data_IF_881674793936
#
_entry.id   IF_881674793936
#
_cell.length_a   1.000
_cell.length_b   1.000
_cell.length_c   1.000
_cell.angle_alpha   90.00
_cell.angle_beta   90.00
_cell.angle_gamma   90.00
#
_symmetry.space_group_name_H-M   'P 1'
#
loop_
_entity.id
_entity.type
_entity.pdbx_description
1 polymer ?
#
# COMPACT_ATOMS: atom_id res chain seq x y z
N UNK A 1 5.20 16.12 50.83
CA UNK A 1 4.65 15.30 49.64
C UNK A 1 5.43 15.93 48.50
N UNK A 2 6.41 17.28 48.34
CA UNK A 2 7.15 17.35 47.60
C UNK A 2 8.13 16.29 46.93
N UNK A 3 9.21 15.68 48.48
CA UNK A 3 10.00 15.07 48.17
C UNK A 3 9.61 13.63 47.01
N UNK A 4 8.73 12.60 47.66
CA UNK A 4 7.73 11.88 47.03
C UNK A 4 7.70 12.06 45.28
N UNK A 5 6.92 13.33 45.10
CA UNK A 5 6.53 13.65 44.11
C UNK A 5 7.61 13.75 42.78
N UNK A 6 8.89 14.23 43.44
CA UNK A 6 10.49 14.75 42.46
C UNK A 6 10.43 13.31 42.20
N UNK A 7 11.01 12.27 43.00
CA UNK A 7 11.53 11.32 42.99
C UNK A 7 10.65 10.12 42.24
N UNK A 8 9.47 10.29 41.82
CA UNK A 8 8.50 9.52 40.97
C UNK A 8 8.13 10.34 40.24
N UNK A 9 8.50 11.40 39.82
CA UNK A 9 8.51 11.89 38.46
C UNK A 9 9.65 11.53 37.93
N UNK A 10 10.63 11.69 38.43
CA UNK A 10 11.93 11.11 37.50
C UNK A 10 11.76 9.46 37.03
N UNK A 11 11.50 8.49 37.80
CA UNK A 11 10.98 7.17 37.81
C UNK A 11 10.20 6.98 36.91
N UNK A 12 9.20 7.97 36.58
CA UNK A 12 8.25 8.08 35.27
C UNK A 12 9.23 8.24 34.28
N UNK A 13 10.24 9.42 34.11
CA UNK A 13 10.46 9.77 32.87
C UNK A 13 11.52 8.71 32.48
N UNK A 14 12.41 7.55 33.29
CA UNK A 14 12.80 6.84 32.53
C UNK A 14 12.07 5.49 32.41
N UNK A 15 10.62 5.03 32.56
CA UNK A 15 9.88 4.45 32.05
C UNK A 15 9.20 4.92 30.70
N UNK A 16 9.00 5.98 31.02
CA UNK A 16 8.72 7.45 29.74
C UNK A 16 9.06 6.97 28.42
N UNK A 17 10.97 7.30 28.06
CA UNK A 17 11.89 6.60 27.55
C UNK A 17 11.81 5.13 26.85
N UNK A 18 11.64 4.88 28.38
CA UNK A 18 11.74 3.09 27.98
C UNK A 18 10.94 2.79 26.99
N UNK A 19 9.61 3.17 27.31
CA UNK A 19 8.02 2.64 26.35
C UNK A 19 8.89 3.41 24.80
N UNK A 20 9.38 4.74 24.70
CA UNK A 20 9.41 5.32 23.28
C UNK A 20 10.51 4.35 22.52
N UNK A 21 11.18 4.17 23.12
CA UNK A 21 12.42 3.27 22.74
C UNK A 21 11.97 2.02 22.48
N UNK A 22 11.40 1.15 22.90
CA UNK A 22 10.32 -0.10 22.44
C UNK A 22 9.17 -0.55 21.55
N UNK A 23 8.46 0.91 21.45
CA UNK A 23 7.56 1.24 20.56
C UNK A 23 7.76 1.68 19.48
N UNK A 24 8.45 2.54 19.05
CA UNK A 24 9.14 3.29 17.94
C UNK A 24 10.00 2.21 17.13
N UNK A 25 10.02 2.71 15.59
CA UNK A 25 11.17 2.26 15.00
C UNK A 25 12.16 3.06 14.81
N UNK A 26 13.35 2.20 15.36
CA UNK A 26 14.36 3.17 15.39
C UNK A 26 14.80 3.88 13.51
N UNK A 27 15.17 4.74 13.52
CA UNK A 27 16.16 5.07 12.34
C UNK A 27 17.27 5.38 12.10
N UNK A 28 17.76 5.44 13.60
CA UNK A 28 19.49 5.14 13.95
C UNK A 28 19.39 3.57 14.67
N UNK A 29 20.91 3.52 14.69
CA UNK A 29 21.64 2.36 15.75
C UNK A 29 21.13 2.68 17.14
N UNK A 30 20.97 1.18 17.42
CA UNK A 30 20.28 0.93 19.34
C UNK A 30 20.74 1.86 19.82
N UNK A 31 22.47 2.10 19.88
CA UNK A 31 23.31 2.68 20.52
C UNK A 31 23.10 4.39 20.73
N UNK A 32 22.77 4.94 19.56
CA UNK A 32 22.75 6.52 18.91
C UNK A 32 20.86 6.81 19.60
N UNK A 33 20.23 5.94 19.09
CA UNK A 33 18.52 5.78 20.20
C UNK A 33 18.60 5.93 21.36
N UNK A 34 19.54 5.36 21.62
CA UNK A 34 19.45 4.81 23.32
C UNK A 34 20.12 6.31 24.15
N UNK A 35 20.84 6.93 23.32
CA UNK A 35 21.76 8.39 23.47
C UNK A 35 20.72 9.39 23.71
N UNK A 36 20.26 9.09 22.74
CA UNK A 36 19.14 10.39 22.34
C UNK A 36 17.82 10.45 23.28
N UNK A 37 17.75 8.88 23.79
CA UNK A 37 16.42 9.07 24.94
C UNK A 37 16.97 9.31 26.02
N UNK A 38 18.07 8.92 26.55
CA UNK A 38 19.17 9.78 27.49
C UNK A 38 19.11 11.11 27.75
N UNK A 39 19.54 11.59 26.83
CA UNK A 39 19.70 13.17 26.30
C UNK A 39 17.82 14.32 26.93
N UNK A 40 17.11 12.68 26.20
CA UNK A 40 15.85 13.82 26.67
C UNK A 40 15.53 13.46 27.98
N UNK A 41 16.05 12.37 28.98
CA UNK A 41 15.60 11.60 29.94
C UNK A 41 16.58 12.96 31.19
N UNK A 42 17.44 13.38 31.06
CA UNK A 42 18.13 14.27 31.23
C UNK A 42 17.53 15.85 31.33
N UNK A 43 16.86 16.30 30.01
CA UNK A 43 16.10 17.37 29.64
C UNK A 43 14.84 17.39 30.72
N UNK A 44 13.97 16.26 31.01
CA UNK A 44 12.87 16.01 31.72
C UNK A 44 13.34 16.30 32.83
N UNK A 45 14.25 15.89 33.51
CA UNK A 45 14.83 15.47 34.66
C UNK A 45 15.13 17.20 35.24
N UNK A 46 16.10 17.80 34.37
CA UNK A 46 16.03 19.38 34.78
C UNK A 46 15.29 20.02 34.71
N UNK A 47 13.34 19.64 34.24
CA UNK A 47 12.67 20.40 34.37
C UNK A 47 12.13 20.21 35.17
N UNK A 48 12.27 19.00 35.88
CA UNK A 48 11.42 18.86 37.17
C UNK A 48 12.04 19.94 37.96
N UNK A 49 13.50 19.62 38.13
CA UNK A 49 14.82 20.02 39.20
C UNK A 49 14.21 22.10 39.09
N UNK A 50 13.70 22.79 38.31
CA UNK A 50 14.21 24.13 37.76
C UNK A 50 12.33 24.40 38.39
N UNK A 51 11.44 23.49 38.08
CA UNK A 51 10.47 23.38 38.64
C UNK A 51 10.04 23.72 40.09
N UNK A 52 10.59 22.56 40.69
CA UNK A 52 11.03 22.39 42.31
C UNK A 52 11.54 23.57 42.98
N UNK A 53 12.87 24.34 42.37
CA UNK A 53 14.05 25.59 42.94
C UNK A 53 13.24 26.71 42.53
N UNK A 54 12.69 26.73 41.49
CA UNK A 54 12.11 28.09 41.30
C UNK A 54 10.58 28.43 41.40
N UNK A 55 9.84 27.46 41.04
CA UNK A 55 8.26 27.38 41.37
C UNK A 55 7.36 26.97 42.00
N UNK A 56 7.97 26.52 42.96
CA UNK A 56 7.38 25.41 44.02
C UNK A 56 5.88 25.34 44.36
N UNK A 57 5.50 26.70 44.35
CA UNK A 57 3.67 26.67 44.83
C UNK A 57 2.62 27.62 43.53
N UNK A 58 4.01 27.92 42.01
CA UNK A 58 3.11 28.21 40.99
C UNK A 58 2.09 27.34 40.05
N UNK A 59 0.72 27.42 40.30
CA UNK A 59 -0.05 25.93 39.64
C UNK A 59 0.30 26.64 37.74
N UNK A 60 0.06 27.86 37.28
CA UNK A 60 0.84 27.89 36.00
C UNK A 60 1.88 27.68 35.14
N UNK A 61 2.90 27.69 36.20
CA UNK A 61 3.73 27.44 35.79
C UNK A 61 4.12 25.83 35.51
N UNK A 62 3.48 25.42 36.69
CA UNK A 62 2.91 23.95 36.37
C UNK A 62 2.48 23.34 34.92
N UNK A 63 1.71 23.71 34.52
CA UNK A 63 1.02 23.40 33.41
C UNK A 63 1.96 23.79 31.99
N UNK A 64 2.64 24.97 32.27
CA UNK A 64 3.56 25.27 31.57
C UNK A 64 4.55 24.32 31.16
N UNK A 65 5.33 23.99 32.11
CA UNK A 65 6.28 22.75 32.47
C UNK A 65 5.95 21.48 31.74
N UNK A 66 4.62 20.83 32.26
CA UNK A 66 3.86 19.52 32.24
C UNK A 66 3.84 19.69 30.33
N UNK A 67 3.21 20.77 29.31
CA UNK A 67 3.22 21.15 28.23
C UNK A 67 3.96 21.08 27.61
N UNK A 68 5.37 21.42 28.27
CA UNK A 68 6.99 21.56 27.66
C UNK A 68 7.85 20.26 27.54
N UNK A 69 7.31 19.31 28.57
CA UNK A 69 8.20 17.53 28.73
C UNK A 69 7.07 16.83 28.00
N UNK A 70 5.74 16.79 27.71
CA UNK A 70 5.24 16.40 26.53
C UNK A 70 5.86 16.84 25.01
N UNK A 71 5.95 17.88 24.99
CA UNK A 71 6.56 18.52 23.42
C UNK A 71 7.94 17.64 23.41
N UNK A 72 9.28 17.58 24.48
CA UNK A 72 9.94 16.97 24.52
C UNK A 72 9.97 16.03 23.81
N UNK A 73 9.18 14.89 25.00
CA UNK A 73 8.83 13.28 24.61
C UNK A 73 8.10 12.79 23.31
N UNK A 74 7.48 14.11 22.42
CA UNK A 74 6.80 14.02 21.63
C UNK A 74 8.05 14.16 20.56
N UNK A 75 9.19 15.19 20.34
CA UNK A 75 10.17 15.39 19.37
C UNK A 75 11.33 14.36 19.23
N UNK A 76 11.44 13.31 20.98
CA UNK A 76 12.00 12.55 20.80
C UNK A 76 11.29 11.30 19.83
N UNK A 77 10.24 10.93 19.92
CA UNK A 77 9.66 9.97 19.22
C UNK A 77 9.70 10.26 17.95
N UNK A 78 8.88 11.41 17.30
CA UNK A 78 9.79 11.51 16.16
C UNK A 78 10.89 11.81 15.46
N UNK A 79 12.10 12.27 16.53
CA UNK A 79 13.17 12.34 16.14
C UNK A 79 14.19 11.07 15.63
N UNK A 80 13.66 9.98 16.72
CA UNK A 80 13.96 8.70 16.40
C UNK A 80 13.47 8.07 15.67
N UNK A 81 12.08 7.86 15.04
CA UNK A 81 11.34 7.27 13.57
C UNK A 81 11.95 6.81 12.65
N UNK A 82 11.88 5.87 12.10
CA UNK A 82 12.10 5.28 11.11
C UNK A 82 11.28 6.60 9.99
N UNK A 83 10.14 6.09 10.32
CA UNK A 83 8.31 7.04 9.56
C UNK A 83 8.09 8.02 10.34
N UNK A 84 7.93 9.68 10.39
CA UNK A 84 7.66 10.40 10.53
C UNK A 84 6.15 10.40 10.34
N UNK A 85 5.07 9.98 10.85
CA UNK A 85 3.80 9.96 10.83
C UNK A 85 2.84 10.11 12.11
N UNK A 86 1.47 10.13 11.90
CA UNK A 86 0.59 10.31 12.90
C UNK A 86 0.83 9.09 14.08
N UNK A 87 1.05 7.87 13.62
CA UNK A 87 1.53 6.81 14.24
C UNK A 87 2.15 6.66 15.53
N UNK A 88 3.36 7.75 15.35
CA UNK A 88 4.23 8.04 16.61
C UNK A 88 3.82 9.00 17.59
N UNK A 89 3.19 10.16 16.87
CA UNK A 89 2.57 10.84 17.79
C UNK A 89 1.43 10.02 18.99
N UNK A 90 0.92 9.17 18.21
CA UNK A 90 -0.20 8.44 18.85
C UNK A 90 0.73 7.60 20.14
N UNK A 91 1.71 7.27 19.24
CA UNK A 91 2.11 5.76 20.28
C UNK A 91 3.38 6.96 22.05
N UNK A 92 3.86 7.95 21.01
CA UNK A 92 4.00 9.03 21.98
C UNK A 92 3.26 9.42 22.76
N UNK A 93 2.10 10.00 22.48
CA UNK A 93 1.25 10.54 23.48
C UNK A 93 0.49 9.26 24.42
N UNK A 94 0.41 8.29 23.87
CA UNK A 94 0.66 7.09 24.66
C UNK A 94 1.45 6.56 25.71
N UNK A 95 2.49 7.01 25.76
CA UNK A 95 3.49 6.90 26.56
C UNK A 95 3.04 7.55 27.98
N UNK A 96 2.92 8.96 28.05
CA UNK A 96 2.23 9.77 28.81
C UNK A 96 0.93 9.19 29.59
N UNK A 97 0.47 8.86 28.87
CA UNK A 97 -0.98 8.06 29.62
C UNK A 97 -0.13 6.60 30.75
N UNK A 98 0.49 6.03 29.56
CA UNK A 98 1.01 4.86 30.51
C UNK A 98 1.93 5.01 31.96
N UNK A 99 2.56 6.05 31.95
CA UNK A 99 3.34 6.15 32.98
C UNK A 99 2.33 7.19 34.01
N UNK A 100 1.18 7.56 33.60
CA UNK A 100 0.39 8.19 35.06
C UNK A 100 -0.24 6.97 35.75
N UNK A 101 -0.53 5.76 34.82
CA UNK A 101 -0.96 4.64 35.63
C UNK A 101 0.05 4.45 36.79
N UNK A 102 1.42 3.94 36.22
CA UNK A 102 2.59 3.65 37.25
C UNK A 102 2.21 4.80 38.37
N UNK A 103 2.83 6.10 38.28
CA UNK A 103 3.06 7.14 39.31
C UNK A 103 1.61 7.42 40.31
N UNK A 104 0.16 7.03 40.16
CA UNK A 104 -0.79 6.95 40.53
C UNK A 104 -0.76 5.79 41.54
N UNK A 105 -0.30 4.60 40.99
CA UNK A 105 -0.14 3.19 42.58
C UNK A 105 0.75 3.92 43.47
N UNK A 106 1.61 4.34 43.19
CA UNK A 106 2.65 4.84 43.71
C UNK A 106 1.98 6.05 45.15
N UNK A 107 1.24 6.95 44.57
CA UNK A 107 0.82 8.02 45.25
C UNK A 107 -0.60 7.25 45.95
N UNK A 108 -1.32 6.44 45.21
CA UNK A 108 -2.10 5.48 46.26
C UNK A 108 -1.58 4.86 47.53
N UNK A 109 -0.37 4.43 47.40
CA UNK A 109 -0.06 3.24 48.29
C UNK A 109 0.76 4.66 49.26
N UNK A 110 0.87 5.80 49.07
CA UNK A 110 1.64 6.97 49.64
C UNK A 110 0.33 6.93 50.86
N UNK A 111 -1.27 7.73 50.21
CA UNK A 111 -2.19 7.98 50.96
C UNK A 111 -2.26 6.67 51.91
N UNK A 112 -2.26 5.55 51.48
CA UNK A 112 -2.87 4.55 52.53
C UNK A 112 -1.50 3.98 53.48
N UNK A 113 -0.31 4.25 52.92
CA UNK A 113 0.82 4.02 54.06
C UNK A 113 1.70 4.89 54.68
N UNK A 114 1.52 6.40 54.45
CA UNK A 114 2.55 7.24 54.18
C UNK A 114 4.11 6.94 54.83
N UNK A 115 4.35 5.75 53.70
CA UNK A 115 5.34 5.59 53.61
C UNK A 115 6.43 5.65 52.28
N UNK A 116 7.14 6.70 52.16
CA UNK A 116 7.61 7.09 50.96
C UNK A 116 8.53 6.16 50.40
N UNK A 117 9.66 5.77 51.18
CA UNK A 117 10.33 4.24 50.24
C UNK A 117 9.30 3.76 49.88
N UNK A 118 8.55 2.92 50.66
CA UNK A 118 7.82 2.25 50.14
C UNK A 118 6.66 1.85 49.14
N UNK A 119 6.08 3.27 49.20
CA UNK A 119 5.55 3.75 47.48
C UNK A 119 5.86 4.13 46.33
N UNK A 120 7.58 4.58 46.29
CA UNK A 120 8.64 4.73 45.28
C UNK A 120 8.98 3.35 44.73
N UNK A 121 9.07 2.40 45.46
CA UNK A 121 8.82 0.75 45.46
C UNK A 121 8.07 0.49 44.38
N UNK A 122 6.68 1.09 44.85
CA UNK A 122 5.54 0.33 44.69
C UNK A 122 5.25 1.17 43.62
N UNK A 123 5.63 2.04 43.02
CA UNK A 123 5.50 2.57 41.92
C UNK A 123 6.83 2.45 40.78
N UNK A 124 7.53 2.08 41.01
CA UNK A 124 8.45 1.83 40.11
C UNK A 124 8.24 0.35 39.84
N UNK A 125 7.92 -1.18 40.58
CA UNK A 125 7.44 -2.04 40.23
C UNK A 125 5.79 -2.20 39.53
N UNK A 126 5.10 -1.07 39.50
CA UNK A 126 3.80 -1.24 38.73
C UNK A 126 4.37 -0.82 37.48
N UNK A 127 4.98 0.40 37.21
CA UNK A 127 5.80 0.54 35.69
C UNK A 127 6.50 -0.44 35.08
N UNK A 128 7.44 -1.15 35.70
CA UNK A 128 7.77 -2.18 35.31
C UNK A 128 7.07 -3.37 34.68
N UNK A 129 6.18 -3.06 35.58
CA UNK A 129 4.88 -4.72 35.81
C UNK A 129 3.94 -4.64 34.49
N UNK A 130 3.37 -3.38 34.33
CA UNK A 130 2.98 -2.34 33.17
C UNK A 130 3.28 -2.53 31.88
N UNK A 131 4.73 -1.82 31.44
CA UNK A 131 5.63 -2.32 30.76
C UNK A 131 5.87 -3.75 30.22
N UNK A 132 6.15 -4.20 31.04
CA UNK A 132 6.39 -6.08 30.99
C UNK A 132 5.47 -6.50 30.27
N UNK A 133 4.01 -5.80 30.32
CA UNK A 133 2.81 -6.50 29.84
C UNK A 133 2.35 -5.92 28.64
N UNK A 134 2.31 -4.75 28.81
CA UNK A 134 2.61 -4.14 27.34
C UNK A 134 3.58 -4.65 26.30
N UNK A 135 5.12 -4.98 26.33
CA UNK A 135 5.79 -5.25 25.61
C UNK A 135 5.16 -6.71 25.25
N UNK A 136 4.93 -7.37 26.28
CA UNK A 136 4.57 -9.16 25.62
C UNK A 136 2.97 -9.28 24.75
N UNK A 137 2.10 -8.17 25.21
CA UNK A 137 0.61 -8.09 24.37
C UNK A 137 0.78 -7.68 23.53
N UNK A 138 1.17 -6.24 23.34
CA UNK A 138 0.74 -5.19 22.65
C UNK A 138 1.78 -4.62 21.76
N UNK A 139 3.55 -4.32 22.38
CA UNK A 139 4.23 -4.17 21.09
C UNK A 139 4.06 -4.86 19.58
N UNK A 140 3.60 -5.95 19.59
CA UNK A 140 3.22 -6.83 18.10
C UNK A 140 2.84 -6.53 17.46
N UNK A 141 1.72 -5.62 17.93
CA UNK A 141 0.14 -5.23 17.16
C UNK A 141 0.96 -3.61 17.04
N UNK A 142 1.38 -3.31 18.01
CA UNK A 142 1.71 -1.40 17.58
C UNK A 142 2.93 -1.56 16.73
N UNK A 143 4.11 -2.40 16.74
CA UNK A 143 4.80 -2.41 15.96
C UNK A 143 4.45 -2.94 14.14
N UNK A 144 3.67 -3.86 13.91
CA UNK A 144 2.80 -4.23 12.86
C UNK A 144 2.07 -3.33 11.97
N UNK A 145 1.26 -2.35 13.09
CA UNK A 145 0.82 -1.17 12.56
C UNK A 145 1.98 0.19 11.76
N UNK A 146 2.77 -0.03 13.06
CA UNK A 146 3.45 1.11 12.36
C UNK A 146 3.82 0.85 10.77
N UNK A 147 4.30 -0.37 10.74
CA UNK A 147 4.73 -0.49 8.84
C UNK A 147 4.14 -0.36 7.94
N UNK A 148 2.64 -0.55 8.40
CA UNK A 148 1.39 -0.53 7.42
C UNK A 148 1.45 1.10 6.46
N UNK A 149 1.82 1.38 5.57
CA UNK A 149 1.04 2.47 4.70
C UNK A 149 0.12 2.82 4.71
N UNK A 150 -0.93 1.76 4.91
CA UNK A 150 -2.13 2.26 4.32
C UNK A 150 -3.21 2.86 5.27
N UNK A 151 -2.79 2.77 6.83
CA UNK A 151 -3.43 3.79 7.53
C UNK A 151 -2.12 5.15 8.10
N UNK A 152 -1.62 5.79 7.19
CA UNK A 152 -1.17 6.65 7.47
C UNK A 152 -1.79 8.00 7.92
N UNK A 153 -3.19 8.21 7.94
CA UNK A 153 -3.75 9.25 7.82
C UNK A 153 -4.77 9.53 9.11
N UNK A 154 -4.50 8.29 10.00
CA UNK A 154 -5.60 7.97 11.01
C UNK A 154 -4.86 9.12 12.20
N UNK A 155 -4.46 10.38 12.05
CA UNK A 155 -4.15 11.32 13.13
C UNK A 155 -5.14 11.76 13.97
N UNK A 156 -6.73 11.19 14.06
CA UNK A 156 -7.62 11.19 14.37
C UNK A 156 -7.70 10.40 16.05
N UNK A 157 -6.63 9.16 15.59
CA UNK A 157 -6.51 8.62 17.02
C UNK A 157 -6.01 9.03 18.15
N UNK A 158 -4.79 10.58 17.49
CA UNK A 158 -3.98 10.99 18.36
C UNK A 158 -4.93 11.42 19.42
N UNK A 159 -6.72 12.13 19.26
CA UNK A 159 -7.26 12.51 19.80
C UNK A 159 -8.08 11.67 21.38
N UNK A 160 -7.72 10.38 20.87
CA UNK A 160 -7.89 9.58 22.13
C UNK A 160 -7.10 9.22 23.02
N UNK A 161 -5.27 9.39 23.26
CA UNK A 161 -4.46 9.46 24.21
C UNK A 161 -4.66 11.05 25.18
N UNK A 162 -4.99 12.03 24.20
CA UNK A 162 -5.22 13.78 24.48
C UNK A 162 -6.52 13.64 25.70
N UNK A 163 -7.17 13.06 24.89
CA UNK A 163 -8.73 13.22 25.82
C UNK A 163 -8.26 12.06 26.75
N UNK A 164 -7.98 11.22 26.94
CA UNK A 164 -7.57 10.43 28.37
C UNK A 164 -6.57 11.14 29.37
N UNK A 165 -5.35 11.57 28.99
CA UNK A 165 -4.77 12.80 29.60
C UNK A 165 -5.27 13.73 30.62
N UNK A 166 -6.18 14.54 29.42
CA UNK A 166 -6.73 15.74 29.85
C UNK A 166 -7.94 15.44 31.13
N UNK A 167 -8.45 14.52 31.15
CA UNK A 167 -9.54 14.06 31.28
C UNK A 167 -8.77 13.12 33.30
N UNK A 168 -8.01 13.02 32.60
CA UNK A 168 -7.61 12.23 34.01
C UNK A 168 -7.15 13.53 34.80
N UNK A 169 -6.02 14.38 34.16
CA UNK A 169 -6.01 15.69 35.34
C UNK A 169 -7.13 16.31 35.01
N UNK A 170 -8.47 16.61 35.20
CA UNK A 170 -8.92 17.00 35.92
C UNK A 170 -9.73 16.00 37.08
N UNK A 171 -9.74 14.94 36.93
CA UNK A 171 -10.09 13.25 37.75
C UNK A 171 -9.29 14.15 39.04
N UNK A 172 -7.67 13.81 38.98
CA UNK A 172 -6.92 13.44 39.81
C UNK A 172 -5.79 14.53 40.37
N UNK A 173 -6.30 16.16 40.18
CA UNK A 173 -5.68 17.51 40.10
C UNK A 173 -6.67 18.37 40.11
N UNK A 174 -7.85 18.00 39.95
CA UNK A 174 -8.73 19.56 39.83
C UNK A 174 -10.22 19.22 40.01
N UNK A 175 -10.89 20.18 41.52
CA UNK A 175 -10.31 21.01 42.22
C UNK A 175 -9.11 20.86 43.11
N UNK A 176 -9.39 19.47 43.35
CA UNK A 176 -8.60 18.50 44.80
C UNK A 176 -7.71 18.02 44.22
N UNK A 177 -6.92 17.72 44.62
CA UNK A 177 -5.46 16.73 44.49
C UNK A 177 -6.13 15.59 45.00
N UNK A 178 -5.85 14.20 44.29
CA UNK A 178 -6.23 13.23 44.83
C UNK A 178 -5.60 12.57 46.05
N UNK A 179 -4.63 13.58 47.06
CA UNK A 179 -4.22 13.47 48.27
C UNK A 179 -4.92 14.10 49.48
N UNK A 180 -5.56 15.39 48.92
CA UNK A 180 -6.72 16.20 48.91
C UNK A 180 -8.18 15.19 49.17
N UNK A 181 -8.21 14.68 48.53
CA UNK A 181 -9.82 13.88 47.96
C UNK A 181 -10.26 12.46 47.88
N UNK A 182 -9.24 11.57 48.92
CA UNK A 182 -8.84 10.17 48.69
C UNK A 182 -10.10 9.40 48.97
N UNK A 183 -11.38 9.87 48.74
CA UNK A 183 -12.73 9.39 48.15
C UNK A 183 -12.59 9.49 46.35
N UNK A 184 -11.81 10.12 45.87
CA UNK A 184 -11.62 9.90 44.23
C UNK A 184 -10.88 8.67 44.02
N UNK A 185 -10.44 7.86 44.76
CA UNK A 185 -9.55 6.42 43.99
C UNK A 185 -10.31 5.42 43.40
N UNK A 186 -11.39 5.14 43.64
CA UNK A 186 -12.26 4.38 43.09
C UNK A 186 -12.28 5.01 41.75
N UNK A 187 -12.46 6.01 41.56
CA UNK A 187 -13.19 6.74 40.11
C UNK A 187 -11.69 7.14 39.54
N UNK A 188 -10.59 6.62 40.11
CA UNK A 188 -9.40 6.77 39.39
C UNK A 188 -9.14 5.42 38.27
N UNK A 189 -9.24 4.51 39.81
CA UNK A 189 -8.40 3.79 39.26
C UNK A 189 -9.29 2.43 38.27
N UNK A 190 -10.58 3.25 38.21
CA UNK A 190 -11.77 2.35 36.93
C UNK A 190 -11.19 3.22 35.54
N UNK A 191 -11.50 4.42 36.23
CA UNK A 191 -10.58 5.23 34.91
C UNK A 191 -9.35 5.21 33.80
N UNK A 192 -8.13 4.72 34.79
CA UNK A 192 -7.28 4.07 34.33
C UNK A 192 -7.41 2.39 33.18
N UNK A 193 -8.69 1.57 34.51
CA UNK A 193 -9.03 0.11 33.92
C UNK A 193 -9.43 0.82 32.39
N UNK A 194 -10.17 1.64 32.39
CA UNK A 194 -11.40 2.35 31.31
C UNK A 194 -10.22 2.34 29.50
N UNK A 195 -9.19 3.24 30.10
CA UNK A 195 -8.25 3.68 29.81
C UNK A 195 -7.74 2.50 28.79
N UNK A 196 -7.13 1.89 29.68
CA UNK A 196 -6.45 0.22 28.86
C UNK A 196 -7.08 -0.45 28.04
N UNK A 197 -8.27 -0.58 28.54
CA UNK A 197 -9.34 -1.24 28.00
C UNK A 197 -9.70 -0.80 26.62
N UNK A 198 -10.33 0.38 26.58
CA UNK A 198 -9.81 1.54 25.08
C UNK A 198 -9.02 1.46 24.14
N UNK A 199 -7.57 1.17 24.89
CA UNK A 199 -6.73 0.98 23.69
C UNK A 199 -6.53 -0.24 23.30
N UNK A 200 -6.40 -1.32 23.73
CA UNK A 200 -6.95 -2.75 23.63
C UNK A 200 -7.93 -2.53 22.43
N UNK A 201 -9.46 -2.32 22.67
CA UNK A 201 -10.14 -2.51 21.66
C UNK A 201 -9.85 -1.47 20.03
N UNK A 202 -9.31 -0.69 20.71
CA UNK A 202 -8.68 0.50 19.44
C UNK A 202 -7.70 -0.05 18.20
N UNK A 203 -6.82 -0.91 19.41
CA UNK A 203 -5.68 -1.23 18.42
C UNK A 203 -6.20 -3.03 17.83
N UNK A 204 -6.88 -3.66 18.57
CA UNK A 204 -8.07 -4.44 18.06
C UNK A 204 -8.47 -4.23 16.74
N UNK A 205 -9.54 -3.11 16.78
CA UNK A 205 -10.67 -2.40 15.93
C UNK A 205 -9.16 -2.47 14.23
N UNK A 206 -8.01 -1.80 14.46
CA UNK A 206 -7.53 -1.36 13.67
C UNK A 206 -6.33 -2.40 13.07
N UNK A 207 -6.13 -3.73 13.95
CA UNK A 207 -5.95 -4.15 13.02
C UNK A 207 -6.93 -5.62 12.59
N UNK A 208 -8.05 -5.54 13.00
CA UNK A 208 -9.05 -6.59 12.21
C UNK A 208 -9.55 -5.35 11.22
N UNK A 209 -9.50 -3.90 10.71
CA UNK A 209 -9.37 -3.12 9.78
C UNK A 209 -8.66 -3.42 8.39
N UNK A 210 -7.13 -3.60 8.79
CA UNK A 210 -5.98 -3.76 8.45
C UNK A 210 -6.55 -4.94 7.83
N UNK A 211 -6.52 -6.11 8.53
CA UNK A 211 -6.76 -7.66 7.75
C UNK A 211 -8.39 -7.85 6.77
N UNK A 212 -8.67 -7.26 7.10
CA UNK A 212 -10.38 -6.79 5.74
C UNK A 212 -9.66 -6.10 4.61
N UNK A 213 -9.59 -5.21 4.84
CA UNK A 213 -8.07 -4.61 3.50
C UNK A 213 -7.60 -5.82 3.20
N UNK A 214 -6.54 -6.55 3.44
CA UNK A 214 -5.77 -7.48 2.77
C UNK A 214 -6.29 -8.56 2.43
N UNK A 215 -7.76 -9.15 3.26
CA UNK A 215 -8.77 -10.16 2.60
C UNK A 215 -9.15 -9.65 0.97
N UNK A 216 -9.51 -8.39 0.96
CA UNK A 216 -10.28 -7.62 -0.03
C UNK A 216 -9.20 -7.77 -1.27
N UNK A 217 -8.33 -6.92 -0.98
CA UNK A 217 -7.15 -7.20 -1.96
C UNK A 217 -6.95 -8.57 -2.51
N UNK A 218 -6.78 -9.72 -1.75
CA UNK A 218 -6.44 -10.87 -2.43
C UNK A 218 -7.66 -11.29 -3.32
N UNK A 219 -9.07 -11.28 -2.66
CA UNK A 219 -9.74 -11.51 -3.46
C UNK A 219 -10.26 -10.74 -4.46
N UNK A 220 -10.11 -9.58 -4.56
CA UNK A 220 -9.81 -8.88 -6.15
C UNK A 220 -8.39 -9.46 -6.91
N UNK A 221 -7.63 -10.08 -6.62
CA UNK A 221 -6.28 -10.06 -7.29
C UNK A 221 -7.15 -12.01 -8.12
N UNK A 222 -7.63 -12.33 -6.56
CA UNK A 222 -7.73 -13.93 -7.31
C UNK A 222 -9.09 -14.05 -8.43
N UNK A 223 -10.05 -13.00 -7.97
CA UNK A 223 -10.69 -13.16 -9.23
C UNK A 223 -10.22 -12.24 -10.32
N UNK A 224 -9.53 -11.78 -10.55
CA UNK A 224 -8.57 -11.39 -11.90
C UNK A 224 -7.83 -12.49 -12.98
N UNK A 225 -7.06 -13.06 -11.30
CA UNK A 225 -6.80 -14.74 -11.63
C UNK A 225 -7.75 -15.46 -12.26
N UNK A 226 -8.90 -15.59 -11.90
CA UNK A 226 -9.75 -16.77 -12.54
C UNK A 226 -10.47 -16.18 -13.47
N UNK A 227 -10.54 -14.53 -14.00
CA UNK A 227 -10.87 -14.51 -15.18
C UNK A 227 -9.97 -14.62 -16.23
N UNK A 228 -8.64 -14.37 -15.86
CA UNK A 228 -7.10 -14.38 -17.17
C UNK A 228 -7.73 -16.22 -17.12
N UNK A 229 -7.39 -17.24 -16.15
CA UNK A 229 -7.83 -18.64 -16.54
C UNK A 229 -9.45 -19.52 -17.75
N UNK A 230 -10.01 -18.29 -17.21
CA UNK A 230 -11.47 -18.90 -18.16
C UNK A 230 -11.33 -18.22 -19.74
N UNK A 231 -10.27 -16.81 -19.84
CA UNK A 231 -9.74 -16.46 -20.78
C UNK A 231 -9.15 -17.75 -22.07
N UNK A 232 -8.36 -18.25 -20.93
CA UNK A 232 -7.28 -19.18 -21.77
C UNK A 232 -7.91 -20.30 -21.82
N UNK A 233 -8.76 -20.76 -20.97
CA UNK A 233 -9.68 -21.86 -21.37
C UNK A 233 -10.13 -21.60 -22.82
N UNK A 234 -11.29 -20.32 -22.96
CA UNK A 234 -11.68 -20.24 -24.16
C UNK A 234 -10.98 -19.98 -25.23
N UNK A 235 -10.05 -19.84 -25.47
CA UNK A 235 -8.70 -19.76 -26.35
C UNK A 235 -8.28 -21.32 -26.67
N UNK A 236 -7.99 -21.66 -25.98
CA UNK A 236 -7.98 -23.75 -25.79
C UNK A 236 -9.10 -24.11 -26.86
N UNK A 237 -10.09 -23.95 -26.18
CA UNK A 237 -11.83 -24.32 -26.48
C UNK A 237 -11.54 -24.01 -28.17
N UNK A 238 -11.99 -22.90 -28.62
CA UNK A 238 -11.72 -22.31 -29.62
C UNK A 238 -10.04 -22.89 -30.55
N UNK A 239 -9.09 -23.48 -30.07
CA UNK A 239 -7.94 -23.72 -31.33
C UNK A 239 -8.31 -25.43 -31.46
N UNK A 240 -9.00 -26.00 -30.75
CA UNK A 240 -9.45 -27.29 -30.24
C UNK A 240 -10.63 -27.70 -31.75
N UNK A 241 -11.69 -26.53 -31.69
CA UNK A 241 -12.64 -26.36 -32.08
C UNK A 241 -11.93 -26.15 -34.22
N UNK A 242 -11.51 -25.43 -34.14
CA UNK A 242 -10.36 -24.92 -35.40
C UNK A 242 -9.96 -26.76 -35.99
N UNK A 243 -9.35 -27.34 -34.72
CA UNK A 243 -8.18 -28.07 -35.23
C UNK A 243 -9.60 -29.24 -35.95
N UNK A 244 -10.24 -29.50 -35.26
CA UNK A 244 -11.50 -30.68 -35.84
C UNK A 244 -11.75 -30.20 -37.08
N UNK A 245 -12.12 -29.21 -37.37
CA UNK A 245 -12.76 -28.27 -38.93
C UNK A 245 -11.61 -28.69 -39.94
N UNK A 246 -10.49 -28.41 -39.32
CA UNK A 246 -9.22 -28.37 -40.45
C UNK A 246 -9.39 -29.93 -40.71
N UNK A 247 -9.00 -30.72 -39.81
CA UNK A 247 -8.67 -32.07 -39.61
C UNK A 247 -9.96 -32.56 -40.66
N UNK A 248 -10.99 -32.31 -40.48
CA UNK A 248 -12.52 -32.94 -41.27
C UNK A 248 -11.90 -32.03 -43.06
N UNK A 249 -11.64 -31.07 -43.24
CA UNK A 249 -11.39 -30.68 -44.40
C UNK A 249 -10.48 -31.20 -45.02
N UNK A 250 -9.09 -31.48 -44.25
CA UNK A 250 -8.34 -32.40 -44.82
C UNK A 250 -8.57 -33.71 -45.23
N UNK A 251 -9.34 -35.13 -44.56
CA UNK A 251 -9.78 -35.64 -44.53
C UNK A 251 -10.59 -35.66 -46.00
N UNK A 252 -11.69 -34.45 -46.63
CA UNK A 252 -12.23 -34.37 -47.62
C UNK A 252 -11.36 -34.17 -49.31
N UNK A 253 -10.50 -33.11 -48.67
CA UNK A 253 -9.64 -33.07 -49.65
C UNK A 253 -8.55 -34.51 -50.05
N UNK A 254 -8.40 -35.23 -49.00
CA UNK A 254 -7.55 -36.27 -49.15
C UNK A 254 -8.18 -37.25 -50.04
N UNK A 255 -9.91 -37.63 -49.90
CA UNK A 255 -10.83 -38.81 -50.28
C UNK A 255 -11.01 -38.01 -51.89
N UNK A 256 -11.07 -36.55 -51.90
CA UNK A 256 -11.57 -36.15 -53.34
C UNK A 256 -10.10 -36.45 -54.82
N UNK A 257 -8.84 -36.34 -53.53
CA UNK A 257 -7.87 -36.29 -54.23
C UNK A 257 -7.42 -38.11 -54.61
N UNK A 258 -7.71 -38.76 -54.01
CA UNK A 258 -7.56 -40.16 -54.29
C UNK A 258 -8.95 -40.45 -55.01
N UNK A 259 -10.19 -40.02 -55.36
CA UNK A 259 -11.13 -40.58 -56.01
C UNK A 259 -10.55 -39.93 -57.64
N UNK A 260 -10.23 -38.87 -58.00
CA UNK A 260 -9.64 -38.25 -58.73
C UNK A 260 -8.66 -39.11 -59.70
N UNK A 261 -7.51 -39.31 -58.99
CA UNK A 261 -6.74 -40.27 -59.25
C UNK A 261 -7.22 -41.71 -59.87
N UNK A 262 -7.98 -42.27 -59.51
CA UNK A 262 -8.81 -43.54 -59.97
C UNK A 262 -9.48 -42.94 -60.99
N UNK A 263 -9.86 -42.05 -61.67
CA UNK A 263 -10.61 -41.45 -62.66
C UNK A 263 -9.11 -41.33 -63.25
N UNK A 264 -7.93 -41.03 -63.39
CA UNK A 264 -6.91 -40.45 -64.18
C UNK A 264 -7.41 -38.74 -64.25
N UNK A 265 -7.98 -38.26 -63.55
CA UNK A 265 -8.45 -37.06 -64.44
C UNK A 265 -7.30 -35.66 -63.37
N UNK A 266 -6.37 -35.74 -63.71
CA UNK A 266 -4.95 -35.09 -63.41
C UNK A 266 -5.48 -33.68 -63.75
N UNK A 267 -6.04 -32.91 -64.29
CA UNK A 267 -5.97 -31.46 -64.34
C UNK A 267 -7.24 -31.07 -63.83
N UNK A 268 -7.94 -32.09 -62.97
CA UNK A 268 -8.89 -31.83 -62.36
C UNK A 268 -8.35 -31.58 -60.71
N UNK A 269 -7.06 -32.62 -60.58
CA UNK A 269 -6.01 -32.46 -59.50
C UNK A 269 -5.45 -31.36 -59.42
N UNK A 270 -5.21 -31.02 -60.56
CA UNK A 270 -3.98 -29.77 -60.72
C UNK A 270 -5.27 -28.78 -59.86
N UNK A 271 -6.00 -28.73 -60.76
CA UNK A 271 -6.74 -26.97 -60.16
C UNK A 271 -7.68 -27.56 -58.38
N UNK A 272 -7.55 -28.39 -58.28
CA UNK A 272 -7.94 -28.73 -56.75
C UNK A 272 -6.55 -28.24 -55.61
N UNK A 273 -5.54 -29.07 -55.98
CA UNK A 273 -4.10 -28.77 -54.94
C UNK A 273 -3.96 -27.02 -55.40
N UNK A 274 -4.25 -26.73 -55.99
CA UNK A 274 -3.75 -25.12 -56.58
C UNK A 274 -4.91 -24.10 -55.48
N UNK A 275 -6.50 -24.27 -55.74
CA UNK A 275 -7.34 -23.99 -55.09
C UNK A 275 -6.84 -23.91 -53.60
N UNK A 276 -6.57 -25.14 -52.89
CA UNK A 276 -5.92 -25.57 -51.36
C UNK A 276 -4.82 -24.85 -51.62
N UNK A 277 -3.67 -24.73 -51.79
CA UNK A 277 -2.62 -23.73 -52.12
C UNK A 277 -3.18 -22.19 -51.95
N UNK A 278 -4.18 -22.00 -53.09
CA UNK A 278 -4.46 -20.50 -52.73
C UNK A 278 -5.48 -19.90 -51.30
N UNK A 279 -6.20 -20.90 -50.98
CA UNK A 279 -6.71 -20.43 -49.95
C UNK A 279 -5.86 -21.12 -48.44
N UNK A 280 -4.72 -21.65 -48.60
CA UNK A 280 -3.72 -21.78 -47.64
C UNK A 280 -2.89 -20.72 -47.12
N UNK A 281 -2.94 -19.67 -48.41
CA UNK A 281 -2.21 -18.38 -48.93
C UNK A 281 -2.62 -17.36 -47.83
N UNK A 282 -4.14 -17.25 -48.22
CA UNK A 282 -4.87 -16.42 -47.62
C UNK A 282 -5.36 -16.27 -46.00
N UNK A 283 -4.62 -17.46 -45.40
CA UNK A 283 -4.31 -17.96 -43.85
C UNK A 283 -2.67 -17.42 -43.80
N UNK A 284 -1.95 -16.62 -44.72
CA UNK A 284 -0.98 -15.96 -44.21
C UNK A 284 -0.91 -15.26 -42.64
N UNK A 285 -0.78 -16.02 -41.73
CA UNK A 285 -0.50 -15.98 -40.65
C UNK A 285 0.35 -13.99 -40.59
N UNK A 286 0.04 -13.21 -40.54
CA UNK A 286 1.05 -11.80 -40.87
C UNK A 286 1.60 -12.58 -39.33
N UNK A 287 3.05 -12.31 -39.58
CA UNK A 287 3.96 -12.69 -38.62
C UNK A 287 4.35 -11.00 -37.87
N UNK A 288 4.13 -10.74 -36.56
CA UNK A 288 4.03 -9.54 -36.28
C UNK A 288 5.25 -9.26 -35.19
N UNK A 289 5.58 -10.37 -34.79
CA UNK A 289 6.68 -10.60 -33.83
C UNK A 289 7.38 -12.17 -33.83
N UNK A 290 8.51 -12.72 -33.31
CA UNK A 290 9.34 -13.39 -33.33
C UNK A 290 8.55 -14.60 -32.00
N UNK A 291 8.16 -13.37 -31.24
CA UNK A 291 7.70 -14.36 -30.03
C UNK A 291 6.30 -14.43 -30.18
N UNK A 292 5.94 -15.74 -29.89
CA UNK A 292 4.77 -16.68 -30.46
C UNK A 292 3.79 -15.88 -29.65
N UNK A 293 3.82 -15.95 -28.01
CA UNK A 293 2.61 -15.17 -27.37
C UNK A 293 2.73 -13.58 -27.58
N UNK A 294 3.68 -12.82 -28.35
CA UNK A 294 3.16 -11.72 -28.35
C UNK A 294 2.72 -11.62 -29.90
N UNK A 295 2.95 -12.41 -30.97
CA UNK A 295 2.11 -12.05 -32.22
C UNK A 295 0.97 -12.90 -32.07
N UNK A 296 0.63 -13.96 -31.50
CA UNK A 296 -0.80 -13.86 -31.05
C UNK A 296 -1.39 -12.95 -30.21
N UNK A 297 -1.02 -12.20 -29.80
CA UNK A 297 -1.78 -11.04 -28.87
C UNK A 297 -1.61 -9.66 -30.31
N UNK A 298 -0.50 -9.60 -31.22
CA UNK A 298 -0.96 -8.52 -31.97
C UNK A 298 -1.71 -8.98 -33.06
N UNK A 299 -1.75 -10.48 -33.84
CA UNK A 299 -2.98 -11.02 -34.43
C UNK A 299 -4.29 -10.26 -33.97
N UNK A 300 -4.93 -10.45 -32.92
CA UNK A 300 -6.00 -10.26 -32.25
C UNK A 300 -5.68 -8.79 -32.04
N UNK A 301 -5.33 -8.43 -31.74
CA UNK A 301 -4.93 -6.32 -31.57
C UNK A 301 -5.41 -6.44 -33.48
N UNK A 302 -4.87 -6.69 -34.48
CA UNK A 302 -4.94 -6.02 -35.70
C UNK A 302 -6.55 -6.90 -36.30
N UNK A 303 -6.91 -7.77 -35.90
CA UNK A 303 -8.51 -8.18 -36.10
C UNK A 303 -9.27 -7.37 -35.58
N UNK A 304 -9.27 -6.66 -34.24
CA UNK A 304 -9.94 -5.87 -33.67
C UNK A 304 -10.02 -4.52 -34.51
N UNK A 305 -8.83 -4.11 -34.73
CA UNK A 305 -8.50 -2.62 -35.54
C UNK A 305 -9.79 -3.16 -36.91
N UNK A 306 -9.54 -3.76 -37.46
CA UNK A 306 -10.15 -4.04 -39.21
C UNK A 306 -11.59 -4.12 -38.17
N UNK A 307 -12.29 -4.62 -37.39
CA UNK A 307 -13.43 -5.06 -37.16
C UNK A 307 -14.16 -3.36 -36.75
N UNK A 308 -13.38 -2.13 -36.05
CA UNK A 308 -13.57 -0.99 -35.65
C UNK A 308 -13.31 0.00 -36.94
N UNK A 309 -12.32 -0.76 -38.08
CA UNK A 309 -11.98 0.27 -38.73
C UNK A 309 -11.14 1.42 -38.78
N UNK A 310 -10.03 1.15 -37.77
CA UNK A 310 -8.83 1.69 -36.90
C UNK A 310 -7.69 1.38 -37.73
N UNK A 311 -6.79 2.77 -37.91
CA UNK A 311 -5.91 2.06 -38.44
C UNK A 311 -4.48 2.74 -37.39
N UNK A 312 -3.97 1.41 -37.49
CA UNK A 312 -2.76 1.17 -36.70
C UNK A 312 -1.53 1.11 -37.59
N UNK A 313 -0.73 2.00 -36.93
CA UNK A 313 1.13 2.56 -37.57
C UNK A 313 1.75 1.53 -36.54
N UNK A 314 2.23 0.37 -36.79
CA UNK A 314 2.69 -0.08 -35.99
C UNK A 314 4.38 -0.54 -36.01
N UNK A 315 4.97 0.10 -35.41
CA UNK A 315 6.83 -0.66 -35.59
C UNK A 315 6.92 -1.67 -33.99
N UNK A 316 7.28 -2.71 -34.15
CA UNK A 316 7.39 -3.73 -33.38
C UNK A 316 8.73 -4.82 -33.42
N UNK A 317 9.91 -4.79 -32.93
CA UNK A 317 10.79 -4.95 -32.66
C UNK A 317 11.35 -6.35 -31.35
N UNK A 318 10.58 -7.02 -31.38
CA UNK A 318 10.61 -8.15 -30.21
C UNK A 318 11.14 -9.27 -30.65
N UNK A 319 12.57 -9.55 -29.82
CA UNK A 319 13.44 -11.23 -29.93
C UNK A 319 11.71 -12.00 -29.89
N UNK A 320 12.32 -13.47 -30.14
CA UNK A 320 11.81 -14.51 -29.83
C UNK A 320 11.71 -15.00 -28.13
N UNK A 321 12.31 -14.37 -27.43
CA UNK A 321 12.48 -14.33 -25.98
C UNK A 321 12.99 -12.81 -25.70
N UNK A 322 12.25 -12.81 -24.19
CA UNK A 322 12.25 -11.24 -23.64
C UNK A 322 12.10 -12.14 -22.08
N UNK A 323 13.23 -10.93 -21.64
CA UNK A 323 13.69 -11.34 -20.15
C UNK A 323 12.82 -10.83 -19.10
N UNK A 324 11.36 -10.70 -19.65
CA UNK A 324 10.25 -10.42 -18.60
C UNK A 324 8.88 -11.44 -18.79
N UNK A 325 8.13 -11.39 -18.14
CA UNK A 325 7.28 -12.30 -17.95
C UNK A 325 6.40 -12.56 -19.70
N UNK A 326 6.41 -13.15 -20.51
CA UNK A 326 6.00 -13.16 -21.55
C UNK A 326 3.94 -12.51 -21.43
N UNK A 327 3.75 -13.68 -20.73
CA UNK A 327 2.04 -13.14 -20.50
C UNK A 327 2.02 -12.08 -19.89
N UNK A 328 2.88 -11.54 -19.38
CA UNK A 328 2.80 -10.06 -18.75
C UNK A 328 2.76 -9.11 -19.45
N UNK A 329 3.88 -9.31 -20.19
CA UNK A 329 3.85 -8.07 -21.10
C UNK A 329 3.10 -8.17 -22.17
N UNK A 330 2.19 -9.50 -22.54
CA UNK A 330 1.13 -9.74 -23.71
C UNK A 330 0.00 -9.31 -23.47
N UNK A 331 -0.28 -8.94 -21.96
CA UNK A 331 -1.30 -8.13 -21.28
C UNK A 331 -1.07 -6.96 -21.27
N UNK A 332 -0.20 -6.69 -20.86
CA UNK A 332 0.13 -4.82 -21.05
C UNK A 332 -0.51 -4.49 -22.27
N UNK A 333 0.17 -5.06 -23.57
CA UNK A 333 0.11 -5.09 -24.82
C UNK A 333 -1.08 -4.85 -25.19
N UNK A 334 -1.94 -5.82 -24.67
CA UNK A 334 -3.31 -5.81 -25.05
C UNK A 334 -4.03 -4.63 -24.48
N UNK A 335 -3.80 -4.12 -23.03
CA UNK A 335 -4.59 -3.09 -22.49
C UNK A 335 -4.06 -1.92 -22.74
N UNK A 336 -3.14 -1.67 -23.78
CA UNK A 336 -2.60 -0.18 -24.14
C UNK A 336 -4.04 -0.14 -25.52
N UNK A 337 -3.83 -1.54 -26.55
CA UNK A 337 -4.58 -1.55 -27.15
C UNK A 337 -5.94 -0.61 -26.87
N UNK A 338 -6.91 -2.02 -26.28
CA UNK A 338 -7.93 -1.53 -25.62
C UNK A 338 -8.24 -0.09 -25.45
N UNK A 339 -7.20 0.31 -24.46
CA UNK A 339 -7.70 1.52 -23.82
C UNK A 339 -7.67 2.81 -25.59
N UNK A 340 -7.14 2.72 -25.88
CA UNK A 340 -6.50 3.62 -27.39
C UNK A 340 -7.85 3.27 -27.80
N UNK A 341 -7.99 2.37 -28.55
CA UNK A 341 -9.39 1.82 -29.36
C UNK A 341 -10.72 2.21 -28.88
N UNK A 342 -10.82 2.08 -27.19
CA UNK A 342 -11.66 2.52 -26.63
C UNK A 342 -12.07 4.32 -26.87
N UNK A 343 -11.17 4.52 -27.11
CA UNK A 343 -11.03 6.25 -27.08
C UNK A 343 -10.87 6.85 -28.71
N UNK A 344 -10.55 5.62 -29.53
CA UNK A 344 -10.78 6.42 -31.29
C UNK A 344 -11.76 6.08 -31.75
N UNK A 345 -12.14 4.64 -31.67
CA UNK A 345 -13.36 4.10 -32.02
C UNK A 345 -15.11 4.56 -32.56
N UNK A 346 -15.15 5.81 -31.96
CA UNK A 346 -16.27 6.64 -31.98
C UNK A 346 -16.21 7.87 -32.78
N UNK A 347 -14.66 8.18 -33.29
CA UNK A 347 -14.20 9.07 -34.05
C UNK A 347 -14.77 8.98 -35.24
N UNK A 348 -14.27 10.51 -36.17
CA UNK A 348 -14.58 10.35 -37.73
C UNK A 348 -13.08 9.24 -38.51
N UNK A 349 -13.29 8.81 -39.67
CA UNK A 349 -12.35 8.00 -39.99
C UNK A 349 -11.12 8.77 -39.87
N UNK A 350 -10.90 10.19 -40.27
CA UNK A 350 -9.44 10.52 -40.38
C UNK A 350 -8.92 10.42 -38.97
N UNK A 351 -9.78 10.61 -38.22
CA UNK A 351 -8.83 10.34 -37.04
C UNK A 351 -9.29 8.71 -36.40
N UNK A 352 -9.73 8.15 -36.59
CA UNK A 352 -9.61 6.43 -36.58
C UNK A 352 -7.95 6.22 -36.35
N UNK A 353 -7.14 6.56 -35.26
CA UNK A 353 -5.47 5.85 -36.20
C UNK A 353 -4.95 5.85 -34.54
N UNK A 354 -4.16 4.78 -34.37
CA UNK A 354 -3.56 4.25 -33.14
C UNK A 354 -1.83 4.37 -33.81
N UNK A 355 -0.77 4.74 -33.41
CA UNK A 355 0.66 4.56 -33.50
C UNK A 355 0.99 3.88 -32.26
N UNK A 356 1.66 2.86 -32.84
CA UNK A 356 2.57 2.26 -31.79
C UNK A 356 4.15 1.35 -31.79
N UNK A 357 4.75 2.03 -31.09
CA UNK A 357 6.22 1.68 -30.96
C UNK A 357 7.18 0.59 -30.22
N UNK A 358 7.03 -1.00 -30.10
CA UNK A 358 7.27 -1.49 -29.13
C UNK A 358 9.01 -2.28 -29.25
N UNK A 359 9.52 -1.45 -28.73
CA UNK A 359 11.05 -1.91 -29.12
C UNK A 359 12.10 -2.67 -27.98
N UNK A 360 12.53 -3.67 -27.84
CA UNK A 360 13.54 -4.37 -27.09
C UNK A 360 14.50 -4.87 -27.74
N UNK A 361 15.69 -3.69 -26.94
CA UNK A 361 16.79 -4.19 -27.49
C UNK A 361 17.77 -4.28 -26.41
N UNK A 362 19.02 -5.48 -26.05
CA UNK A 362 19.87 -5.50 -25.19
C UNK A 362 19.36 -6.09 -23.76
N UNK A 363 19.09 -4.68 -23.38
CA UNK A 363 19.08 -3.91 -21.72
C UNK A 363 17.79 -3.32 -21.11
N UNK A 364 17.08 -3.26 -22.82
CA UNK A 364 15.65 -1.77 -22.36
C UNK A 364 14.26 -2.68 -23.57
N UNK A 365 13.43 -2.12 -22.64
CA UNK A 365 12.17 -1.93 -23.00
C UNK A 365 11.29 -0.71 -22.84
N UNK A 366 11.36 -0.38 -24.38
CA UNK A 366 10.50 0.72 -24.63
C UNK A 366 9.11 0.61 -25.38
N UNK A 367 8.15 1.22 -24.73
CA UNK A 367 6.45 1.45 -25.35
C UNK A 367 6.64 2.54 -25.59
N UNK A 368 5.72 2.74 -26.68
CA UNK A 368 5.41 4.02 -26.95
C UNK A 368 4.24 4.22 -27.49
N UNK A 369 2.99 4.46 -27.41
CA UNK A 369 2.15 4.41 -28.21
C UNK A 369 0.82 6.37 -28.20
N UNK A 370 0.53 6.25 -29.26
CA UNK A 370 0.12 7.42 -29.39
C UNK A 370 -1.10 7.11 -29.83
N UNK A 371 -2.26 8.17 -29.53
CA UNK A 371 -3.87 8.21 -30.10
C UNK A 371 -4.58 9.29 -30.03
N UNK A 372 -5.27 10.26 -30.81
CA UNK A 372 -5.68 11.45 -31.08
C UNK A 372 -7.48 11.28 -29.89
N UNK A 373 -7.30 12.13 -29.18
CA UNK A 373 -8.25 12.22 -27.99
C UNK A 373 -8.78 13.47 -28.26
N UNK A 374 -10.52 13.41 -27.98
CA UNK A 374 -11.31 14.95 -27.56
C UNK A 374 -11.91 15.54 -26.55
N UNK A 375 -11.59 14.84 -25.68
CA UNK A 375 -11.95 14.83 -24.43
C UNK A 375 -10.75 15.47 -23.42
N UNK A 376 -10.93 16.40 -22.37
CA UNK A 376 -10.00 16.63 -21.73
C UNK A 376 -9.89 15.84 -20.36
N UNK A 377 -8.49 15.61 -20.52
CA UNK A 377 -7.95 14.09 -20.09
C UNK A 377 -7.68 14.58 -18.42
N UNK A 378 -7.77 14.35 -17.15
CA UNK A 378 -7.21 14.37 -16.19
C UNK A 378 -6.48 13.13 -15.47
N UNK A 379 -5.33 14.27 -14.76
CA UNK A 379 -4.23 13.30 -14.61
C UNK A 379 -4.43 13.29 -13.00
N UNK A 380 -4.27 12.10 -12.42
CA UNK A 380 -4.07 12.33 -10.68
C UNK A 380 -2.60 12.67 -10.54
N UNK A 381 -2.29 13.70 -9.73
CA UNK A 381 -1.22 14.62 -9.31
C UNK A 381 -0.28 13.68 -8.37
N UNK A 382 -0.54 12.53 -8.24
CA UNK A 382 0.89 11.65 -7.29
C UNK A 382 1.23 10.96 -8.47
N UNK A 383 0.38 10.38 -9.49
CA UNK A 383 0.74 9.17 -10.15
C UNK A 383 1.35 9.62 -11.35
N UNK A 384 0.31 10.67 -11.90
CA UNK A 384 0.80 11.38 -13.06
C UNK A 384 -0.39 10.56 -14.65
N UNK A 385 -0.94 9.00 -13.84
CA UNK A 385 -1.49 8.60 -15.01
C UNK A 385 -3.26 9.23 -15.14
N UNK A 386 -3.76 8.82 -16.29
CA UNK A 386 -5.44 9.65 -16.39
C UNK A 386 -6.14 9.00 -15.39
N UNK A 387 -6.79 9.54 -14.78
CA UNK A 387 -8.31 9.69 -13.98
C UNK A 387 -9.44 8.94 -15.10
N UNK A 388 -9.95 7.87 -14.84
CA UNK A 388 -11.35 7.42 -15.40
C UNK A 388 -12.32 7.95 -14.72
N UNK A 389 -13.20 8.66 -15.99
CA UNK A 389 -14.54 9.56 -15.40
C UNK A 389 -15.68 8.63 -14.78
N UNK A 390 -15.76 7.12 -15.72
CA UNK A 390 -16.20 5.88 -15.51
C UNK A 390 -16.21 5.16 -14.31
N UNK A 391 -16.12 5.36 -13.03
CA UNK A 391 -16.74 4.54 -11.31
C UNK A 391 -15.37 3.81 -11.22
N UNK A 392 -15.56 2.91 -9.93
CA UNK A 392 -14.17 1.97 -9.49
C UNK A 392 -13.47 1.30 -10.50
N UNK A 393 -14.53 0.52 -11.17
CA UNK A 393 -14.16 -0.89 -12.05
C UNK A 393 -13.58 -0.20 -13.69
N UNK A 394 -13.03 1.02 -13.77
CA UNK A 394 -13.11 1.88 -15.08
C UNK A 394 -11.60 1.92 -14.94
N UNK A 395 -10.23 1.71 -14.81
CA UNK A 395 -9.10 2.11 -14.30
C UNK A 395 -8.17 0.80 -14.08
N UNK A 396 -8.58 0.04 -14.62
CA UNK A 396 -7.46 -1.31 -14.24
C UNK A 396 -7.01 -1.95 -14.98
N UNK A 397 -7.06 -1.03 -15.90
CA UNK A 397 -5.76 -1.27 -16.96
C UNK A 397 -4.61 -0.17 -17.09
N UNK A 398 -5.09 1.13 -16.66
CA UNK A 398 -3.51 1.53 -16.20
C UNK A 398 -2.87 1.78 -15.11
N UNK A 399 -3.69 1.00 -14.16
CA UNK A 399 -2.83 0.54 -13.06
C UNK A 399 -1.98 -1.10 -13.18
N UNK A 400 -3.08 -1.91 -13.88
CA UNK A 400 -1.92 -3.32 -14.64
C UNK A 400 -0.93 -2.60 -15.15
N UNK A 401 -1.06 -1.70 -15.74
CA UNK A 401 0.38 -1.61 -16.78
C UNK A 401 1.55 -0.87 -15.90
N UNK A 402 0.79 0.26 -14.79
CA UNK A 402 1.72 0.68 -13.85
C UNK A 402 2.65 -0.35 -13.09
N UNK A 403 1.89 -1.32 -12.61
CA UNK A 403 2.30 -2.41 -11.71
C UNK A 403 3.13 -3.47 -12.46
N UNK A 404 3.17 -3.32 -13.74
CA UNK A 404 4.32 -3.92 -14.28
C UNK A 404 5.36 -3.05 -14.42
N UNK A 405 5.22 -1.71 -14.94
CA UNK A 405 6.66 -0.89 -15.03
C UNK A 405 6.87 -0.83 -13.81
N UNK A 406 6.85 -1.06 -12.69
CA UNK A 406 7.05 -0.71 -11.16
C UNK A 406 7.80 -2.36 -10.90
N UNK A 407 7.10 -3.35 -11.04
CA UNK A 407 8.01 -4.78 -11.09
C UNK A 407 9.16 -4.59 -12.15
N UNK A 408 9.07 -4.36 -13.45
CA UNK A 408 10.44 -4.88 -14.20
C UNK A 408 11.64 -3.37 -14.08
N UNK A 409 10.87 -2.32 -12.71
CA UNK A 409 11.71 -1.55 -12.59
C UNK A 409 11.86 -0.30 -13.51
N UNK A 410 11.09 0.23 -14.43
CA UNK A 410 10.80 0.55 -15.22
C UNK A 410 10.05 1.84 -14.59
N UNK A 411 9.44 3.27 -15.88
CA UNK A 411 8.77 3.94 -15.33
C UNK A 411 7.77 4.22 -16.60
N UNK A 412 6.65 4.71 -16.03
CA UNK A 412 5.38 4.90 -16.90
C UNK A 412 4.83 6.19 -17.32
N UNK A 413 5.13 7.06 -18.09
CA UNK A 413 4.87 8.74 -18.75
C UNK A 413 3.40 8.47 -19.56
N UNK A 414 2.43 9.52 -18.77
CA UNK A 414 1.66 9.50 -19.88
C UNK A 414 1.40 11.32 -19.89
N UNK A 415 1.09 11.72 -21.25
CA UNK A 415 1.07 12.99 -21.90
C UNK A 415 -0.10 13.96 -22.49
N UNK A 416 -0.15 14.92 -22.87
CA UNK A 416 -1.26 15.17 -24.20
C UNK A 416 -0.47 16.72 -24.84
N UNK A 417 -0.28 15.62 -26.10
CA UNK A 417 0.44 17.07 -26.77
C UNK A 417 -0.12 17.09 -28.25
N UNK A 418 0.35 18.25 -29.04
CA UNK A 418 -0.56 17.79 -30.11
C UNK A 418 -1.62 17.55 -31.04
N UNK A 419 -3.18 17.66 -29.98
CA UNK A 419 -3.93 16.71 -29.86
C UNK A 419 -3.52 15.33 -29.85
N UNK A 420 -2.87 14.51 -29.48
CA UNK A 420 -2.20 13.45 -29.55
C UNK A 420 -2.47 12.94 -28.05
N UNK A 421 -2.69 12.14 -27.66
CA UNK A 421 -2.37 11.30 -25.88
C UNK A 421 -1.75 10.24 -26.41
N UNK A 422 -0.46 10.23 -25.29
CA UNK A 422 0.56 10.05 -25.66
C UNK A 422 1.15 8.77 -23.98
N UNK A 423 1.40 7.47 -24.22
CA UNK A 423 1.78 6.89 -23.21
C UNK A 423 3.36 6.40 -23.72
N UNK A 424 4.01 6.42 -22.94
CA UNK A 424 5.69 5.91 -22.67
C UNK A 424 5.55 5.07 -21.24
N UNK A 425 6.01 3.64 -21.65
CA UNK A 425 6.97 2.76 -20.89
C UNK A 425 8.19 2.59 -21.33
N UNK A 426 9.32 2.74 -20.26
CA UNK A 426 10.36 2.56 -20.27
C UNK A 426 11.18 1.79 -19.34
N UNK A 427 11.78 0.52 -19.17
CA UNK A 427 12.62 -0.36 -18.64
C UNK A 427 13.68 -0.53 -18.96
N UNK A 428 14.56 -0.43 -17.93
CA UNK A 428 16.40 -1.22 -18.29
C UNK A 428 15.83 -2.36 -17.56
N UNK A 429 16.13 -3.67 -18.51
CA UNK A 429 15.94 -5.09 -18.47
C UNK A 429 16.68 -5.44 -17.93
#
# INVERSE_FOLDING_TARGET
MNYFDNISYMISHIFLMAFIFLFVNHRYSRQKTAAVCFLSFLTLTVTDLVKLSIFPDSDPWYAVITIFQILVTQFTGIFIAEKRNAKVLFIGLSASNYVIAGSTIGGILLIFTGNVPFSLAGSFFAHLAILLFLCKKIRRLCLKWYDKESLQDLWELCLIPVFFYCSFSCLAFFPQTLYDAPENIPAVIVFIITMFVSYVVVLRYVESESNRENIYWKNVLFESYIKGLENQYHLVEQSEKNLRILRHDMRHYSAMIASLLAQEEYDQIRKLTEHISETSSDMKVVKYSQNIVVNAIFSKVMEDARSYDIDVRSDIQIPETIPVGEYEFAAVIANLFENAFNCVRNFDKEKRYVTAQIHTAQDHLLIKMQNPYEKEIFFDPVSGLPKSKKGANHGLGMQSISAFADRIGGSIGCFCEDGLFHIMLFAKL
#
